data_IF_385551785141
#
_entry.id   IF_385551785141
#
_cell.length_a   1.000
_cell.length_b   1.000
_cell.length_c   1.000
_cell.angle_alpha   90.00
_cell.angle_beta   90.00
_cell.angle_gamma   90.00
#
_symmetry.space_group_name_H-M   'P 1'
#
loop_
_entity.id
_entity.type
_entity.pdbx_description
1 polymer ?
#
# COMPACT_ATOMS: atom_id res chain seq x y z
N UNK A 1 -19.69 -19.84 10.81
CA UNK A 1 -20.25 -18.63 11.43
C UNK A 1 -19.26 -17.50 11.85
N UNK A 2 -19.11 -16.20 11.69
CA UNK A 2 -18.23 -15.42 12.01
C UNK A 2 -19.16 -13.88 11.33
N UNK A 3 -19.17 -13.17 12.84
CA UNK A 3 -20.12 -12.08 12.81
C UNK A 3 -20.16 -10.57 11.94
N UNK A 4 -20.65 -10.23 11.06
CA UNK A 4 -21.57 -9.00 11.36
C UNK A 4 -20.63 -7.74 11.77
N UNK A 5 -19.70 -7.11 10.88
CA UNK A 5 -19.15 -6.04 11.64
C UNK A 5 -19.14 -5.24 10.34
N UNK A 6 -20.29 -4.53 10.02
CA UNK A 6 -20.55 -3.49 9.52
C UNK A 6 -20.56 -2.13 9.97
N UNK A 7 -19.08 -1.30 10.17
CA UNK A 7 -19.56 0.06 10.47
C UNK A 7 -19.25 0.90 9.40
N UNK A 8 -20.03 1.26 8.89
CA UNK A 8 -19.91 2.51 7.45
C UNK A 8 -19.48 3.74 7.95
N UNK A 9 -18.15 4.10 7.18
CA UNK A 9 -17.29 4.58 7.73
C UNK A 9 -15.93 5.34 6.88
N UNK A 10 -15.10 4.35 6.87
CA UNK A 10 -13.50 4.21 6.06
C UNK A 10 -13.18 2.73 5.37
N UNK A 11 -14.03 1.97 5.48
CA UNK A 11 -13.77 0.83 5.17
C UNK A 11 -14.05 0.11 4.01
N UNK A 12 -14.12 1.15 2.84
CA UNK A 12 -14.19 0.62 1.09
C UNK A 12 -12.71 0.39 0.34
N UNK A 13 -11.80 0.92 1.02
CA UNK A 13 -10.54 0.55 0.76
C UNK A 13 -9.92 -0.73 0.69
N UNK A 14 -10.11 -1.15 1.58
CA UNK A 14 -9.67 -2.56 2.63
C UNK A 14 -10.30 -3.96 2.04
N UNK A 15 -11.94 -3.65 1.28
CA UNK A 15 -12.14 -4.43 0.56
C UNK A 15 -12.00 -4.58 -0.85
N UNK A 16 -11.67 -3.56 -1.43
CA UNK A 16 -10.88 -3.24 -2.69
C UNK A 16 -9.68 -3.93 -2.68
N UNK A 17 -9.20 -3.81 -1.61
CA UNK A 17 -7.43 -3.94 -1.66
C UNK A 17 -7.65 -5.93 -1.63
N UNK A 18 -8.01 -6.04 -1.34
CA UNK A 18 -8.38 -8.00 -1.33
C UNK A 18 -8.53 -8.68 -2.60
N UNK A 19 -9.27 -7.90 -3.47
CA UNK A 19 -9.38 -7.91 -5.17
C UNK A 19 -8.48 -7.84 -5.70
N UNK A 20 -7.45 -6.95 -5.03
CA UNK A 20 -6.63 -6.55 -6.31
C UNK A 20 -5.00 -7.49 -6.69
N UNK A 21 -4.94 -8.37 -5.54
CA UNK A 21 -4.22 -9.20 -5.21
C UNK A 21 -4.46 -10.91 -6.24
N UNK A 22 -6.04 -10.95 -6.67
CA UNK A 22 -5.85 -11.97 -7.26
C UNK A 22 -5.15 -11.81 -9.29
N UNK A 23 -4.78 -11.38 -9.29
CA UNK A 23 -3.78 -11.85 -10.76
C UNK A 23 -2.47 -11.46 -10.21
N UNK A 24 -1.63 -12.88 -10.64
CA UNK A 24 -0.54 -12.79 -10.59
C UNK A 24 0.18 -11.98 -11.33
N UNK A 25 1.89 -12.33 -10.86
CA UNK A 25 3.16 -11.51 -11.38
C UNK A 25 3.30 -9.98 -11.13
N UNK A 26 3.87 -9.85 -10.03
CA UNK A 26 4.61 -8.54 -10.22
C UNK A 26 4.67 -8.33 -8.52
N UNK A 27 5.64 -8.56 -7.73
CA UNK A 27 5.85 -8.31 -6.15
C UNK A 27 5.98 -7.23 -6.01
N UNK A 28 6.46 -6.18 -7.03
CA UNK A 28 7.00 -4.74 -6.60
C UNK A 28 5.28 -4.11 -6.57
N UNK A 29 4.36 -4.45 -7.81
CA UNK A 29 2.97 -3.94 -7.77
C UNK A 29 2.31 -4.25 -6.56
N UNK A 30 2.83 -5.50 -5.77
CA UNK A 30 2.09 -5.79 -4.56
C UNK A 30 2.17 -4.90 -3.44
N UNK A 31 3.66 -4.66 -3.20
CA UNK A 31 4.22 -4.00 -2.33
C UNK A 31 3.77 -2.33 -2.49
N UNK A 32 3.62 -1.99 -3.70
CA UNK A 32 3.31 -0.47 -3.96
C UNK A 32 1.79 -0.47 -3.57
N UNK A 33 1.23 -1.32 -4.04
CA UNK A 33 -0.67 -1.40 -3.38
C UNK A 33 -0.30 -1.51 -1.95
N UNK A 34 0.38 -2.22 -1.18
CA UNK A 34 0.83 -2.66 0.17
C UNK A 34 0.84 -0.97 0.58
N UNK A 35 1.42 -0.48 0.30
CA UNK A 35 2.05 1.13 0.76
C UNK A 35 1.12 2.02 0.39
N UNK A 36 0.37 1.98 -0.60
CA UNK A 36 -0.76 2.92 -0.91
C UNK A 36 -1.81 2.58 -0.08
N UNK A 37 -2.20 1.64 0.23
CA UNK A 37 -2.90 1.16 1.05
C UNK A 37 -2.96 1.73 2.76
N UNK A 38 -1.61 0.99 3.13
CA UNK A 38 -1.32 1.85 4.50
C UNK A 38 -0.80 2.97 5.02
N UNK A 39 -0.49 4.07 3.40
CA UNK A 39 -0.83 5.40 3.67
C UNK A 39 -2.63 6.01 3.68
N UNK A 40 -2.70 5.10 2.95
CA UNK A 40 -4.88 6.01 3.02
C UNK A 40 -5.32 5.69 4.37
N UNK A 41 -4.87 4.35 5.12
CA UNK A 41 -5.06 3.80 6.42
C UNK A 41 -4.22 4.71 7.67
N UNK A 42 -3.18 5.63 7.61
CA UNK A 42 -2.44 6.19 8.66
C UNK A 42 -1.19 5.82 8.64
N UNK A 43 -0.64 4.30 8.57
CA UNK A 43 0.11 3.32 8.61
C UNK A 43 1.15 3.98 7.85
N UNK A 44 2.04 5.04 7.86
CA UNK A 44 2.93 5.76 7.20
C UNK A 44 4.52 5.50 7.21
N UNK A 45 4.53 4.69 8.69
CA UNK A 45 5.85 3.89 9.12
C UNK A 45 6.08 2.70 7.99
N UNK A 46 4.91 1.65 8.00
CA UNK A 46 4.85 0.61 7.44
C UNK A 46 4.81 0.60 5.78
N UNK A 47 4.28 1.54 5.50
CA UNK A 47 3.99 2.47 4.02
C UNK A 47 5.71 2.47 3.55
N UNK A 48 6.12 3.25 3.83
CA UNK A 48 7.60 3.21 3.45
C UNK A 48 8.29 2.29 3.71
N UNK A 49 8.47 1.36 4.37
CA UNK A 49 8.95 -0.04 4.09
C UNK A 49 8.59 -0.70 3.23
N UNK A 50 7.14 -0.53 2.54
CA UNK A 50 6.65 -1.51 2.08
C UNK A 50 7.13 -0.67 0.77
N UNK A 51 7.43 0.51 0.35
CA UNK A 51 8.03 1.01 -0.92
C UNK A 51 9.30 1.14 -1.66
N UNK A 52 9.87 1.43 -0.39
CA UNK A 52 11.67 0.94 0.16
C UNK A 52 11.41 -0.53 -0.47
N UNK A 53 11.05 -1.68 0.12
CA UNK A 53 11.04 -2.84 -0.91
C UNK A 53 10.83 -3.37 -1.95
N UNK A 54 9.45 -2.58 -2.89
CA UNK A 54 9.03 -2.17 -4.18
C UNK A 54 10.42 -1.62 -4.85
N UNK A 55 11.74 -0.46 -4.26
CA UNK A 55 12.39 -0.02 -5.09
C UNK A 55 13.87 -0.76 -4.82
N UNK A 56 14.23 -1.76 -3.64
CA UNK A 56 15.29 -2.55 -3.95
C UNK A 56 14.53 -3.43 -4.72
N UNK A 57 13.83 -3.88 -5.23
CA UNK A 57 13.18 -4.95 -6.29
C UNK A 57 13.06 -4.69 -7.30
N UNK A 58 12.96 -3.43 -7.81
CA UNK A 58 13.09 -2.29 -8.95
C UNK A 58 13.30 -0.59 -8.76
N UNK A 59 14.37 -0.08 -8.68
CA UNK A 59 15.16 0.75 -8.24
C UNK A 59 14.58 1.83 -9.12
N UNK A 60 14.38 1.08 -10.86
CA UNK A 60 13.77 2.23 -11.98
C UNK A 60 12.29 2.06 -12.04
N UNK A 61 11.74 1.73 -10.70
CA UNK A 61 10.43 1.88 -10.76
C UNK A 61 9.69 3.35 -10.16
N UNK A 62 9.65 4.21 -10.84
CA UNK A 62 9.77 5.96 -10.65
C UNK A 62 8.23 6.01 -9.52
N UNK A 63 7.37 5.39 -10.11
CA UNK A 63 6.02 5.01 -8.94
C UNK A 63 6.41 4.76 -7.47
N UNK A 64 7.20 3.82 -7.26
CA UNK A 64 7.79 3.62 -5.56
C UNK A 64 8.37 4.58 -5.38
N UNK A 65 9.14 4.79 -5.95
CA UNK A 65 9.84 6.09 -5.91
C UNK A 65 9.30 7.90 -5.19
N UNK A 66 8.49 7.86 -5.90
CA UNK A 66 7.70 8.90 -5.92
C UNK A 66 6.92 8.87 -4.45
N UNK A 67 6.26 7.73 -4.31
CA UNK A 67 5.30 7.44 -2.88
C UNK A 67 6.58 7.45 -1.98
N UNK A 68 7.28 6.98 -1.55
CA UNK A 68 8.61 7.21 -0.47
C UNK A 68 8.85 8.52 -0.82
N UNK A 69 9.27 9.19 -1.67
CA UNK A 69 9.35 10.48 -1.25
C UNK A 69 8.30 11.28 -0.93
N UNK A 70 7.20 11.02 -1.29
CA UNK A 70 6.11 11.78 -0.52
C UNK A 70 5.80 11.89 0.89
N UNK A 71 5.92 10.43 1.25
CA UNK A 71 6.13 10.11 2.62
C UNK A 71 7.07 10.57 3.30
N UNK A 72 8.38 10.67 2.49
CA UNK A 72 9.56 11.30 3.54
C UNK A 72 9.18 12.78 3.59
N UNK A 73 8.53 13.41 2.63
CA UNK A 73 8.42 14.36 3.03
C UNK A 73 7.41 14.97 3.99
N UNK A 74 6.33 13.88 4.03
CA UNK A 74 5.34 14.73 5.42
C UNK A 74 5.71 14.47 6.31
N UNK A 75 7.05 13.83 6.91
CA UNK A 75 7.85 13.02 7.77
C UNK A 75 8.84 13.66 8.28
N UNK A 76 9.05 15.10 6.98
CA UNK A 76 10.69 15.57 7.75
C UNK A 76 9.98 16.80 8.22
#
# INVERSE_FOLDING_TARGET
MQPLALSFGVTSCRGMFESLLGQGSGNVKAYLRRGTAREMLGYYKEATEDFRYALVLEPTNKRAAQSADKLKRLFQ
#
